data_IF_633279288162
#
_entry.id   IF_633279288162
#
_cell.length_a   1.000
_cell.length_b   1.000
_cell.length_c   1.000
_cell.angle_alpha   90.00
_cell.angle_beta   90.00
_cell.angle_gamma   90.00
#
_symmetry.space_group_name_H-M   'P 1'
#
loop_
_entity.id
_entity.type
_entity.pdbx_description
1 polymer ?
#
# COMPACT_ATOMS: atom_id res chain seq x y z
N UNK A 1 -5.44 -5.47 2.57
CA UNK A 1 -5.00 -6.46 1.76
C UNK A 1 -5.26 -6.44 -0.14
N UNK A 2 -7.03 -6.77 0.71
CA UNK A 2 -7.91 -7.13 -1.03
C UNK A 2 -7.32 -5.70 -1.98
N UNK A 3 -7.22 -4.56 -1.36
CA UNK A 3 -6.96 -3.51 -2.67
C UNK A 3 -5.45 -3.52 -3.29
N UNK A 4 -4.43 -4.22 -2.43
CA UNK A 4 -2.74 -4.24 -3.27
C UNK A 4 -3.08 -5.81 -3.97
N UNK A 5 -4.29 -6.69 -3.68
CA UNK A 5 -4.19 -7.90 -4.88
C UNK A 5 -5.19 -7.75 -5.56
N UNK A 6 -5.85 -6.79 -5.98
CA UNK A 6 -6.95 -5.91 -7.28
C UNK A 6 -6.06 -5.48 -8.11
N UNK A 7 -5.12 -5.19 -7.74
CA UNK A 7 -4.01 -4.08 -8.30
C UNK A 7 -2.91 -5.10 -8.98
N UNK A 8 -2.40 -5.51 -8.28
CA UNK A 8 -1.42 -6.97 -8.01
C UNK A 8 -2.18 -7.96 -9.85
N UNK A 9 -3.20 -8.39 -9.37
CA UNK A 9 -4.25 -9.39 -10.30
C UNK A 9 -4.09 -8.41 -11.99
N UNK A 10 -4.04 -7.27 -11.87
CA UNK A 10 -4.33 -6.30 -13.26
C UNK A 10 -3.10 -6.60 -13.79
N UNK A 11 -1.97 -6.75 -12.90
CA UNK A 11 -0.62 -7.27 -14.12
C UNK A 11 -0.85 -8.48 -14.47
N UNK A 12 -1.46 -9.28 -14.41
CA UNK A 12 -1.41 -10.91 -15.12
C UNK A 12 -1.87 -10.57 -16.23
N UNK A 13 -1.54 -11.42 -17.23
CA UNK A 13 -1.94 -11.02 -18.75
C UNK A 13 -3.25 -11.79 -18.55
N UNK A 14 -3.52 -12.89 -18.03
CA UNK A 14 -5.19 -13.36 -17.89
C UNK A 14 -6.36 -12.53 -17.35
N UNK A 15 -5.87 -10.76 -17.04
CA UNK A 15 -7.05 -9.68 -16.80
C UNK A 15 -7.05 -9.12 -18.15
N UNK A 16 -6.31 -9.11 -19.21
CA UNK A 16 -6.27 -8.64 -20.30
C UNK A 16 -7.54 -8.26 -21.22
N UNK A 17 -8.73 -9.21 -21.35
CA UNK A 17 -9.71 -9.10 -22.08
C UNK A 17 -10.55 -8.64 -21.11
N UNK A 18 -10.17 -8.50 -19.63
CA UNK A 18 -11.27 -7.53 -18.56
C UNK A 18 -10.85 -6.61 -18.36
N UNK A 19 -9.81 -5.82 -18.95
CA UNK A 19 -9.29 -4.66 -18.60
C UNK A 19 -10.24 -3.28 -19.28
N UNK A 20 -10.68 -3.86 -20.41
CA UNK A 20 -11.81 -3.02 -20.86
C UNK A 20 -13.11 -2.35 -19.95
N UNK A 21 -13.48 -3.23 -19.03
CA UNK A 21 -14.57 -3.10 -18.51
C UNK A 21 -14.35 -2.90 -17.32
N UNK A 22 -13.27 -2.48 -16.67
CA UNK A 22 -12.97 -1.94 -15.91
C UNK A 22 -13.67 -0.08 -15.14
N UNK A 23 -14.61 -0.29 -14.33
CA UNK A 23 -15.35 1.38 -14.30
C UNK A 23 -14.83 1.95 -13.28
N UNK A 24 -15.43 1.18 -12.52
CA UNK A 24 -15.11 2.04 -10.88
C UNK A 24 -14.17 1.03 -10.01
N UNK A 25 -12.91 1.48 -9.54
CA UNK A 25 -11.70 1.19 -7.59
C UNK A 25 -12.74 1.72 -7.14
N UNK A 26 -13.36 0.84 -5.73
CA UNK A 26 -13.14 1.47 -4.94
C UNK A 26 -12.74 0.84 -3.48
N UNK A 27 -11.66 1.81 -2.82
CA UNK A 27 -11.22 1.37 -2.28
C UNK A 27 -11.93 1.59 -0.49
N UNK A 28 -11.78 0.41 0.30
CA UNK A 28 -12.20 1.17 1.53
C UNK A 28 -10.99 0.52 2.38
N UNK A 29 -10.48 1.58 3.24
CA UNK A 29 -8.65 1.16 4.39
C UNK A 29 -7.52 1.00 3.57
N UNK A 30 -7.20 1.07 1.85
CA UNK A 30 -6.28 0.14 0.84
C UNK A 30 -4.86 0.28 1.44
N UNK A 31 -4.17 -0.11 1.78
CA UNK A 31 -2.94 0.52 1.90
C UNK A 31 -1.60 0.43 0.79
N UNK A 32 -2.64 1.53 0.22
CA UNK A 32 -1.74 1.73 -1.04
C UNK A 32 -0.33 2.06 -1.40
N UNK A 33 0.12 3.04 0.03
CA UNK A 33 1.66 3.32 0.17
C UNK A 33 2.32 2.27 0.87
N UNK A 34 1.80 1.74 1.58
CA UNK A 34 1.91 0.58 2.63
C UNK A 34 1.67 1.26 3.80
N UNK A 35 2.65 0.69 4.98
CA UNK A 35 2.00 1.04 6.28
C UNK A 35 3.12 1.65 6.90
N UNK A 36 4.08 2.20 5.96
CA UNK A 36 5.12 3.26 6.93
C UNK A 36 4.07 4.46 7.40
N UNK A 37 5.29 4.64 8.38
CA UNK A 37 4.23 6.56 8.85
C UNK A 37 3.54 6.30 9.67
N UNK A 38 3.03 5.23 10.46
CA UNK A 38 1.71 5.14 10.84
C UNK A 38 2.26 6.16 12.34
N UNK A 39 1.11 6.84 12.39
CA UNK A 39 1.22 8.06 13.91
C UNK A 39 0.99 7.01 15.19
N UNK A 40 0.47 6.00 15.44
CA UNK A 40 0.10 5.29 16.46
C UNK A 40 1.04 4.30 16.53
N UNK A 41 2.06 4.95 17.99
CA UNK A 41 3.21 4.52 19.25
C UNK A 41 2.87 3.00 19.20
N UNK A 42 1.52 2.51 19.91
CA UNK A 42 0.93 1.47 20.23
C UNK A 42 0.33 0.96 19.24
N UNK A 43 0.20 1.26 18.49
CA UNK A 43 0.07 0.08 16.73
C UNK A 43 1.21 -0.51 16.53
N UNK A 44 2.23 0.47 16.40
CA UNK A 44 3.59 -0.16 15.76
C UNK A 44 4.62 -0.61 16.53
N UNK A 45 3.87 -0.69 17.90
CA UNK A 45 4.37 -1.79 18.59
C UNK A 45 3.74 -3.21 18.81
N UNK A 46 2.45 -3.21 18.26
CA UNK A 46 1.51 -4.56 18.26
C UNK A 46 2.24 -5.08 16.85
N UNK A 47 2.31 -4.22 15.90
CA UNK A 47 2.74 -4.36 14.37
C UNK A 47 4.04 -4.92 14.32
N UNK A 48 4.88 -4.33 14.99
CA UNK A 48 6.49 -5.22 15.73
C UNK A 48 6.14 -7.06 16.36
N UNK A 49 5.70 -6.88 17.12
CA UNK A 49 5.58 -8.07 18.13
C UNK A 49 4.77 -9.28 17.43
N UNK A 50 4.11 -8.75 16.34
CA UNK A 50 3.39 -10.02 15.31
C UNK A 50 4.01 -10.37 14.23
N UNK A 51 4.83 -9.61 13.97
CA UNK A 51 6.16 -9.62 12.36
C UNK A 51 6.87 -10.53 13.22
N UNK A 52 7.55 -10.06 14.79
CA UNK A 52 8.33 -11.12 14.97
C UNK A 52 8.18 -12.65 15.49
N UNK A 53 6.63 -12.84 15.78
CA UNK A 53 5.96 -14.13 15.81
C UNK A 53 5.35 -14.96 14.26
N UNK A 54 5.13 -13.61 13.32
CA UNK A 54 4.47 -14.34 11.92
C UNK A 54 5.56 -13.53 10.72
N UNK A 55 6.31 -14.27 10.45
CA UNK A 55 7.48 -13.87 9.36
C UNK A 55 6.53 -13.69 7.98
N UNK A 56 5.26 -13.11 7.74
CA UNK A 56 4.74 -13.35 6.55
C UNK A 56 5.43 -11.88 5.77
N UNK A 57 5.66 -12.72 4.59
CA UNK A 57 6.54 -11.77 3.33
C UNK A 57 5.43 -10.34 2.70
N UNK A 58 4.37 -10.76 3.06
CA UNK A 58 3.47 -9.56 2.71
C UNK A 58 3.03 -8.66 3.55
N UNK A 59 3.34 -9.07 4.61
CA UNK A 59 3.40 -8.00 5.99
C UNK A 59 4.63 -7.14 5.57
N UNK A 60 5.75 -7.92 5.17
CA UNK A 60 7.17 -7.31 4.62
C UNK A 60 6.92 -6.55 3.44
N UNK A 61 6.14 -6.62 2.66
CA UNK A 61 6.04 -5.96 1.53
C UNK A 61 5.56 -4.59 1.94
N UNK A 62 4.39 -4.74 2.53
CA UNK A 62 3.49 -3.87 3.11
C UNK A 62 4.23 -2.57 3.55
N UNK A 63 5.20 -2.88 4.16
CA UNK A 63 6.43 -1.71 5.09
C UNK A 63 7.62 -1.32 4.00
N UNK A 64 7.57 -2.25 3.29
CA UNK A 64 9.14 -1.88 2.06
C UNK A 64 9.96 -1.87 2.47
N UNK A 65 10.09 -3.49 3.43
CA UNK A 65 11.62 -4.18 4.05
C UNK A 65 11.74 -5.24 3.07
N UNK A 66 11.02 -5.69 1.96
CA UNK A 66 11.09 -7.11 1.40
C UNK A 66 12.39 -7.01 0.41
N UNK A 67 13.04 -5.88 0.47
CA UNK A 67 14.15 -5.43 -0.46
C UNK A 67 14.91 -4.60 0.70
N UNK A 68 16.18 -4.53 0.20
CA UNK A 68 17.49 -3.56 0.86
C UNK A 68 17.50 -2.16 0.11
N UNK A 69 17.13 -2.56 -1.09
CA UNK A 69 16.99 -1.02 -2.44
C UNK A 69 15.07 -0.69 -2.08
N UNK A 70 14.81 0.06 -1.67
CA UNK A 70 13.07 0.84 -1.52
C UNK A 70 12.66 0.95 -3.01
N UNK A 71 13.64 1.19 -4.10
CA UNK A 71 13.04 0.85 -5.55
C UNK A 71 12.73 -0.12 -5.85
N UNK A 72 13.17 -1.31 -5.54
CA UNK A 72 13.29 -2.85 -5.98
C UNK A 72 12.08 -3.23 -4.57
N UNK A 73 11.81 -2.61 -4.18
CA UNK A 73 10.52 -3.37 -3.03
C UNK A 73 9.22 -3.40 -3.55
N UNK A 74 8.54 -4.41 -3.50
CA UNK A 74 7.26 -4.54 -4.24
C UNK A 74 6.38 -3.55 -4.78
N UNK A 75 6.04 -2.69 -3.19
CA UNK A 75 4.75 -2.17 -3.10
C UNK A 75 5.46 -0.61 -4.19
N UNK A 76 6.58 -0.68 -3.50
CA UNK A 76 7.57 0.30 -4.88
C UNK A 76 7.25 0.09 -6.28
N UNK A 77 7.59 -1.20 -6.88
CA UNK A 77 6.90 -1.80 -8.25
C UNK A 77 5.70 -2.03 -8.66
N UNK A 78 4.76 -2.24 -7.69
CA UNK A 78 3.28 -2.09 -8.21
C UNK A 78 2.95 -0.99 -8.29
N UNK A 79 3.31 0.39 -7.57
CA UNK A 79 3.12 1.47 -7.60
C UNK A 79 3.24 2.29 -9.06
N UNK A 80 4.30 1.97 -9.11
CA UNK A 80 5.20 2.35 -10.21
C UNK A 80 4.28 1.61 -11.57
N UNK A 81 3.64 0.39 -11.79
CA UNK A 81 2.97 0.11 -12.86
C UNK A 81 1.40 0.65 -12.81
N UNK A 82 0.99 0.27 -14.45
CA UNK A 82 -0.27 0.51 -14.54
C UNK A 82 -1.37 -0.51 -13.58
N UNK A 83 -2.11 0.46 -13.29
CA UNK A 83 -3.27 0.03 -12.46
C UNK A 83 -4.65 0.73 -11.75
N UNK A 84 -4.31 1.93 -11.34
CA UNK A 84 -5.94 2.18 -10.82
C UNK A 84 -5.41 3.43 -12.12
N UNK A 85 -5.25 3.88 -13.14
CA UNK A 85 -5.29 4.92 -14.16
C UNK A 85 -6.37 3.28 -15.26
N UNK A 86 -6.42 2.24 -15.22
CA UNK A 86 -7.54 1.60 -15.57
C UNK A 86 -8.28 1.75 -15.21
N UNK A 87 -9.13 2.17 -14.29
CA UNK A 87 -10.31 2.51 -14.14
C UNK A 87 -10.67 4.30 -14.51
N UNK A 88 -12.22 3.92 -14.53
CA UNK A 88 -12.91 5.37 -15.26
C UNK A 88 -12.53 6.28 -13.59
N UNK A 89 -13.35 5.44 -12.54
CA UNK A 89 -13.54 5.91 -11.58
C UNK A 89 -12.29 5.36 -10.27
N UNK A 90 -12.45 6.23 -9.56
CA UNK A 90 -11.38 5.44 -8.36
C UNK A 90 -11.78 6.88 -6.82
N UNK A 91 -12.25 5.92 -6.07
CA UNK A 91 -13.16 6.32 -4.87
C UNK A 91 -11.93 5.76 -3.71
N UNK A 92 -11.59 6.34 -3.03
CA UNK A 92 -10.33 5.88 -1.82
C UNK A 92 -11.43 6.85 -0.38
N UNK A 93 -11.50 5.51 0.41
CA UNK A 93 -12.32 5.78 1.93
C UNK A 93 -11.35 5.52 2.62
N UNK A 94 -11.25 6.18 3.61
CA UNK A 94 -10.41 6.53 4.70
C UNK A 94 -11.69 6.42 5.85
N UNK A 95 -11.88 5.25 7.13
CA UNK A 95 -12.31 5.49 7.96
C UNK A 95 -11.12 5.62 9.28
N UNK A 96 -11.49 6.50 10.01
CA UNK A 96 -10.75 7.54 11.17
C UNK A 96 -10.71 6.41 12.31
N UNK A 97 -11.71 5.14 12.48
CA UNK A 97 -11.52 3.95 13.26
C UNK A 97 -10.63 2.88 13.15
N UNK A 98 -10.00 2.77 11.67
CA UNK A 98 -9.07 1.65 11.55
C UNK A 98 -7.81 2.51 11.54
N UNK A 99 -6.92 1.75 12.91
CA UNK A 99 -5.60 2.64 12.99
C UNK A 99 -5.06 1.52 12.43
N UNK A 100 -4.90 0.43 11.82
CA UNK A 100 -3.91 -0.40 11.20
C UNK A 100 -3.23 0.52 9.94
N UNK A 101 -3.96 0.64 8.47
CA UNK A 101 -3.46 1.57 7.64
C UNK A 101 -3.65 2.91 8.01
N UNK A 102 -2.54 3.30 7.55
CA UNK A 102 -2.40 5.24 7.66
C UNK A 102 -2.87 5.93 7.04
N UNK A 103 -4.18 6.94 7.14
CA UNK A 103 -4.63 7.77 6.31
C UNK A 103 -3.85 8.23 4.72
N UNK A 104 -2.26 8.50 4.84
CA UNK A 104 -1.67 9.09 3.71
C UNK A 104 -2.00 7.75 2.72
N UNK A 105 -1.97 6.51 3.09
CA UNK A 105 -1.58 5.52 2.56
C UNK A 105 -3.31 4.94 2.16
N UNK A 106 -3.80 4.94 2.54
CA UNK A 106 -5.17 5.25 2.18
C UNK A 106 -5.67 6.04 1.43
N UNK A 107 -5.75 7.16 1.44
CA UNK A 107 -5.72 8.36 0.43
C UNK A 107 -4.67 8.40 -0.78
N UNK A 108 -3.83 7.87 -0.54
CA UNK A 108 -3.27 8.16 -1.56
C UNK A 108 -2.31 9.45 -1.64
N UNK A 109 -2.27 10.35 -0.45
CA UNK A 109 -2.13 11.47 -0.36
C UNK A 109 -0.21 11.75 0.35
N UNK A 110 0.02 12.75 0.18
CA UNK A 110 2.02 12.85 0.93
C UNK A 110 1.80 12.82 2.11
N UNK A 111 2.63 12.11 2.37
CA UNK A 111 3.20 12.02 3.92
C UNK A 111 3.82 13.09 4.33
N UNK A 112 3.48 13.86 5.33
CA UNK A 112 4.36 14.90 6.00
C UNK A 112 5.37 14.59 6.70
N UNK A 113 5.21 13.39 7.02
CA UNK A 113 6.34 12.41 8.00
C UNK A 113 7.27 12.12 6.98
N UNK A 114 6.96 11.83 6.13
CA UNK A 114 8.21 11.12 5.34
C UNK A 114 8.76 12.25 4.39
N UNK A 115 8.09 13.21 4.31
CA UNK A 115 9.08 14.73 3.82
C UNK A 115 10.04 15.45 4.19
N UNK A 116 9.66 14.75 5.93
CA UNK A 116 10.58 15.32 6.70
C UNK A 116 11.85 14.13 6.47
N UNK A 117 11.69 12.99 6.51
CA UNK A 117 12.62 11.94 6.93
C UNK A 117 13.73 12.07 5.82
N UNK A 118 14.81 12.01 6.48
CA UNK A 118 16.17 12.61 5.30
C UNK A 118 16.72 10.90 5.64
N UNK A 119 16.41 9.73 5.95
CA UNK A 119 16.86 8.66 5.76
C UNK A 119 16.59 8.01 4.46
N UNK A 120 16.75 6.35 4.05
CA UNK A 120 16.36 6.53 2.78
C UNK A 120 14.81 6.01 2.76
N UNK A 121 14.37 6.17 3.18
CA UNK A 121 12.67 5.98 3.23
C UNK A 121 11.99 6.72 2.86
N UNK A 122 12.55 7.84 3.05
CA UNK A 122 11.58 9.41 3.20
C UNK A 122 12.17 9.71 1.42
N UNK A 123 13.16 9.72 1.16
CA UNK A 123 13.92 9.95 0.11
C UNK A 123 13.49 8.98 -1.43
#
# INVERSE_FOLDING_TARGET
>A
MGCVLVRAALLSPLMKPYLPKLYTFLSLSGPHLGTVYNSSGLVNMGMWVMQKWKKSESLSQLRLRDDPDLRQTYMYKLNASAGLDLFRYVLLVSSPQDRYVPYHSTRIELCRAAVRDSSSLGK
#
